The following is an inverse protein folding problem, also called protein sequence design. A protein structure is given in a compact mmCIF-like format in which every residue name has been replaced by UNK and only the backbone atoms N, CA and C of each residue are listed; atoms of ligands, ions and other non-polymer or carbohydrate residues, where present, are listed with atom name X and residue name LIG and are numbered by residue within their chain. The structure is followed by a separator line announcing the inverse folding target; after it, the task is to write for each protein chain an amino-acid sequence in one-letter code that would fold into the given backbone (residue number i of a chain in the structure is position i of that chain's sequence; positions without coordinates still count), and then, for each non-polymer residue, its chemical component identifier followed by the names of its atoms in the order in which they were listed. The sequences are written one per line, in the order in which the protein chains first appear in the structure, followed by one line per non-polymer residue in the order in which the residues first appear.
data_IF_583711878976
#
_entry.id   IF_583711878976
#
_cell.length_a   1.000
_cell.length_b   1.000
_cell.length_c   1.000
_cell.angle_alpha   90.00
_cell.angle_beta   90.00
_cell.angle_gamma   90.00
#
_symmetry.space_group_name_H-M   'P 1'
#
loop_
_entity.id
_entity.type
_entity.pdbx_description
1 polymer ?
#
# COMPACT_ATOMS: atom_id res chain seq x y z
N UNK A 1 -50.81 6.37 -21.63
CA UNK A 1 -50.87 5.59 -20.01
C UNK A 1 -50.66 7.05 -19.16
N UNK A 2 -51.51 7.37 -18.72
CA UNK A 2 -50.82 8.59 -17.88
C UNK A 2 -50.93 8.02 -16.55
N UNK A 3 -49.69 9.06 -15.75
CA UNK A 3 -48.74 8.95 -14.24
C UNK A 3 -50.44 9.03 -13.77
N UNK A 4 -51.47 9.17 -13.96
CA UNK A 4 -52.54 8.91 -12.90
C UNK A 4 -53.25 7.56 -12.78
N UNK A 5 -52.87 6.50 -14.08
CA UNK A 5 -53.11 5.42 -14.10
C UNK A 5 -51.97 4.42 -13.21
N UNK A 6 -51.20 4.73 -12.61
CA UNK A 6 -50.02 3.94 -12.06
C UNK A 6 -50.71 4.80 -10.39
N UNK A 7 -51.19 5.58 -10.21
CA UNK A 7 -51.22 5.71 -8.58
C UNK A 7 -52.83 5.33 -8.51
N UNK A 8 -54.23 4.94 -9.44
CA UNK A 8 -54.80 4.21 -9.34
C UNK A 8 -54.80 2.79 -8.85
N UNK A 9 -53.96 1.75 -9.53
CA UNK A 9 -53.81 0.31 -9.61
C UNK A 9 -52.61 0.57 -8.00
N UNK A 10 -52.16 1.53 -7.72
CA UNK A 10 -51.63 1.50 -6.37
C UNK A 10 -52.29 1.92 -4.80
N UNK A 11 -53.74 1.97 -5.41
CA UNK A 11 -54.85 2.01 -4.06
C UNK A 11 -55.55 0.67 -4.15
N UNK A 12 -55.31 0.06 -5.04
CA UNK A 12 -55.94 -1.52 -4.86
C UNK A 12 -55.11 -2.99 -3.90
N UNK A 13 -54.10 -2.55 -3.79
CA UNK A 13 -53.43 -3.19 -3.07
C UNK A 13 -52.71 -3.00 -1.80
N UNK A 14 -53.16 -2.07 -0.53
CA UNK A 14 -52.66 -1.94 0.44
C UNK A 14 -51.49 -2.40 1.44
N UNK A 15 -51.52 -4.04 1.26
CA UNK A 15 -50.34 -4.70 1.61
C UNK A 15 -48.98 -4.79 0.80
N UNK A 16 -48.72 -4.22 -0.50
CA UNK A 16 -47.37 -3.96 -0.82
C UNK A 16 -46.81 -2.55 -0.92
N UNK A 17 -47.57 -1.53 -0.30
CA UNK A 17 -47.82 -0.43 -0.13
C UNK A 17 -46.52 -0.08 1.26
N UNK A 18 -46.64 -0.83 2.36
CA UNK A 18 -45.87 -0.71 3.02
C UNK A 18 -44.18 -1.63 2.81
N UNK A 19 -44.23 -2.85 2.36
CA UNK A 19 -42.94 -3.05 1.71
C UNK A 19 -42.61 -2.69 0.79
N UNK A 20 -42.74 -2.02 -0.27
CA UNK A 20 -42.37 -0.95 -1.27
C UNK A 20 -41.77 0.27 -0.70
N UNK A 21 -42.13 0.74 0.56
CA UNK A 21 -42.04 2.05 1.11
C UNK A 21 -40.49 1.21 1.85
N UNK A 22 -40.62 0.44 2.73
CA UNK A 22 -39.05 -0.43 2.96
C UNK A 22 -38.56 -0.30 2.48
N UNK A 23 -38.59 -0.69 1.57
CA UNK A 23 -37.64 -0.97 -0.01
C UNK A 23 -37.04 -0.03 -0.26
N UNK A 24 -38.20 1.12 -0.37
CA UNK A 24 -37.34 2.38 -0.69
C UNK A 24 -37.01 2.89 0.37
N UNK A 25 -37.47 2.88 1.39
CA UNK A 25 -36.71 3.89 2.42
C UNK A 25 -35.40 3.15 2.86
N UNK A 26 -34.82 1.88 2.26
CA UNK A 26 -33.48 1.36 2.15
C UNK A 26 -32.54 1.84 1.50
N UNK A 27 -33.31 1.64 0.13
CA UNK A 27 -32.50 2.32 -0.94
C UNK A 27 -32.07 4.03 -0.80
N UNK A 28 -32.95 4.46 -0.31
CA UNK A 28 -32.68 5.39 0.42
C UNK A 28 -31.70 6.16 1.40
N UNK A 29 -31.91 5.21 2.35
CA UNK A 29 -30.75 5.65 3.07
C UNK A 29 -29.32 4.82 3.00
N UNK A 30 -29.04 4.10 1.75
CA UNK A 30 -28.11 3.14 0.64
C UNK A 30 -27.59 3.52 0.18
N UNK A 31 -28.59 4.90 -1.10
CA UNK A 31 -27.95 5.94 -1.59
C UNK A 31 -27.44 7.10 -1.06
N UNK A 32 -28.10 7.59 0.38
CA UNK A 32 -27.29 8.46 1.13
C UNK A 32 -26.13 8.29 1.92
N UNK A 33 -25.97 7.10 2.37
CA UNK A 33 -24.84 6.45 2.64
C UNK A 33 -23.66 6.49 1.78
N UNK A 34 -23.89 6.26 0.47
CA UNK A 34 -23.45 6.21 -0.53
C UNK A 34 -22.25 7.72 -0.92
N UNK A 35 -23.45 8.30 -1.12
CA UNK A 35 -23.38 9.97 -1.21
C UNK A 35 -22.45 10.54 -0.47
N UNK A 36 -22.67 10.45 0.95
CA UNK A 36 -21.61 10.72 2.11
C UNK A 36 -20.45 10.26 2.28
N UNK A 37 -19.63 8.77 1.95
CA UNK A 37 -18.97 8.21 1.41
C UNK A 37 -18.09 8.75 0.50
N UNK A 38 -18.84 9.44 -0.67
CA UNK A 38 -18.09 9.87 -1.79
C UNK A 38 -17.28 11.17 -1.74
N UNK A 39 -18.54 11.86 -0.92
CA UNK A 39 -18.28 13.46 -0.14
C UNK A 39 -17.01 13.44 0.60
N UNK A 40 -17.38 12.52 1.31
CA UNK A 40 -15.79 12.38 2.64
C UNK A 40 -14.91 11.75 1.56
N UNK A 41 -14.35 10.62 0.77
CA UNK A 41 -13.68 10.47 0.22
C UNK A 41 -13.08 11.72 -0.88
N UNK A 42 -13.76 12.62 -1.33
CA UNK A 42 -13.44 14.04 -2.51
C UNK A 42 -12.62 14.63 -1.23
N UNK A 43 -13.42 15.23 0.18
CA UNK A 43 -12.41 15.64 1.27
C UNK A 43 -11.14 15.55 1.01
N UNK A 44 -11.07 14.26 1.80
CA UNK A 44 -10.23 13.72 2.28
C UNK A 44 -9.03 13.46 0.95
N UNK A 45 -8.91 13.23 -0.22
CA UNK A 45 -8.38 13.75 -1.43
C UNK A 45 -8.05 15.06 -1.05
N UNK A 46 -8.95 16.02 -1.10
CA UNK A 46 -8.24 17.58 -0.97
C UNK A 46 -7.40 17.69 0.07
N UNK A 47 -7.64 17.19 1.15
CA UNK A 47 -7.12 17.65 3.00
C UNK A 47 -5.32 16.67 2.76
N UNK A 48 -5.57 15.85 1.76
CA UNK A 48 -3.95 15.06 1.77
C UNK A 48 -3.02 16.23 1.18
N UNK A 49 -2.08 16.14 1.90
CA UNK A 49 -0.82 17.26 1.37
C UNK A 49 -0.37 16.71 0.86
N UNK A 50 -0.35 17.89 -0.39
CA UNK A 50 0.51 17.54 -1.46
C UNK A 50 2.08 17.16 -0.98
N UNK A 51 2.60 16.55 -1.29
CA UNK A 51 4.26 15.52 -0.80
C UNK A 51 4.63 16.23 -1.80
N UNK A 52 5.50 17.42 -0.94
CA UNK A 52 6.41 18.29 -1.58
C UNK A 52 7.40 17.50 -2.12
N UNK A 53 8.04 16.24 -2.10
CA UNK A 53 8.64 15.21 -2.54
C UNK A 53 8.69 13.94 -2.69
N UNK A 54 8.13 13.22 -3.74
CA UNK A 54 8.14 11.52 -3.69
C UNK A 54 8.94 10.89 -2.97
N UNK A 55 10.37 11.58 -3.76
CA UNK A 55 12.00 11.21 -3.16
C UNK A 55 12.47 12.37 -3.13
N UNK A 56 12.72 12.66 -1.80
CA UNK A 56 13.61 13.44 -1.75
C UNK A 56 14.45 13.43 -2.76
N UNK A 57 15.83 14.74 -2.90
CA UNK A 57 16.40 14.93 -3.40
C UNK A 57 17.85 14.35 -3.46
N UNK A 58 18.30 14.27 -2.13
CA UNK A 58 19.33 13.41 -1.47
C UNK A 58 19.44 12.13 -1.71
N UNK A 59 17.80 11.34 -1.39
CA UNK A 59 17.81 10.11 -1.92
C UNK A 59 17.94 9.47 -3.51
N UNK A 60 17.73 10.59 -4.49
CA UNK A 60 17.36 10.33 -5.55
C UNK A 60 18.99 9.17 -6.11
N UNK A 61 20.28 9.75 -5.30
CA UNK A 61 21.18 9.10 -5.88
C UNK A 61 21.64 7.99 -5.16
N UNK A 62 20.77 7.43 -4.61
CA UNK A 62 21.02 6.44 -3.52
C UNK A 62 21.61 4.88 -3.92
N UNK A 63 21.72 4.56 -5.02
CA UNK A 63 22.90 3.92 -5.51
C UNK A 63 24.04 4.10 -5.80
N UNK A 64 24.26 5.52 -5.94
CA UNK A 64 25.63 6.37 -5.72
C UNK A 64 26.64 6.17 -5.08
N UNK A 65 25.40 7.38 -4.01
CA UNK A 65 26.25 7.46 -2.63
C UNK A 65 25.38 6.70 -1.37
N UNK A 66 25.70 5.77 -1.47
CA UNK A 66 24.75 4.65 -0.43
C UNK A 66 26.08 4.06 0.00
N UNK A 67 27.02 4.95 0.68
CA UNK A 67 28.48 4.06 1.43
C UNK A 67 27.92 2.05 1.80
N UNK A 68 26.86 2.08 2.15
CA UNK A 68 26.66 0.62 2.87
C UNK A 68 26.93 -0.07 0.94
N UNK A 69 26.09 0.13 0.11
CA UNK A 69 26.19 -0.55 -1.21
C UNK A 69 27.49 -0.93 -1.11
N UNK A 70 28.66 0.14 -1.23
CA UNK A 70 29.92 0.51 -1.87
C UNK A 70 30.92 -0.48 -0.57
N UNK A 71 30.09 -0.19 0.63
CA UNK A 71 31.27 -1.32 1.61
C UNK A 71 30.80 -2.46 1.24
N UNK A 72 29.46 -2.97 1.50
CA UNK A 72 29.27 -4.49 1.28
C UNK A 72 30.09 -5.25 0.51
N UNK A 73 30.32 -4.45 -1.01
CA UNK A 73 31.04 -5.29 -1.80
C UNK A 73 31.97 -5.02 -1.41
N UNK A 74 32.97 -4.09 -1.10
CA UNK A 74 34.85 -3.78 -0.74
C UNK A 74 34.75 -5.26 0.20
N UNK A 75 33.91 -5.16 1.51
CA UNK A 75 34.48 -6.36 2.24
C UNK A 75 33.77 -7.50 2.10
N UNK A 76 32.89 -7.82 0.76
CA UNK A 76 32.74 -9.07 0.56
C UNK A 76 33.68 -9.93 -0.29
N UNK A 77 34.63 -8.79 -1.47
CA UNK A 77 35.38 -9.21 -2.25
C UNK A 77 36.95 -9.03 -1.31
N UNK A 78 36.96 -8.46 -0.65
CA UNK A 78 38.40 -8.20 -0.50
C UNK A 78 38.67 -8.44 0.82
N UNK A 79 37.89 -8.74 2.12
CA UNK A 79 38.02 -8.64 3.52
C UNK A 79 36.95 -9.69 3.88
N UNK A 80 37.25 -10.49 4.09
CA UNK A 80 36.49 -11.63 5.16
C UNK A 80 36.18 -11.60 6.53
N UNK A 81 37.31 -11.19 6.90
CA UNK A 81 37.29 -10.52 8.37
C UNK A 81 36.97 -9.61 8.78
N UNK A 82 36.85 -8.81 8.06
CA UNK A 82 35.97 -7.10 7.92
C UNK A 82 34.49 -7.41 7.73
N UNK A 83 34.04 -8.44 7.38
CA UNK A 83 32.92 -8.73 7.12
C UNK A 83 32.12 -9.53 7.98
N UNK A 84 33.08 -10.53 8.98
CA UNK A 84 32.76 -11.03 9.72
C UNK A 84 32.55 -10.43 11.19
N UNK A 85 33.80 -9.34 11.15
CA UNK A 85 33.43 -8.45 12.34
C UNK A 85 32.19 -7.62 12.63
N UNK A 86 31.49 -7.22 10.87
CA UNK A 86 30.73 -6.48 10.74
C UNK A 86 29.48 -7.06 10.94
N UNK A 87 29.45 -8.14 10.54
CA UNK A 87 27.81 -9.03 10.37
C UNK A 87 27.93 -10.23 11.58
N UNK A 88 28.96 -10.95 12.13
CA UNK A 88 29.48 -11.70 12.89
C UNK A 88 28.94 -13.01 12.34
N UNK A 89 29.01 -12.86 11.66
CA UNK A 89 28.42 -14.34 10.07
C UNK A 89 29.59 -14.63 9.44
N UNK A 90 29.81 -15.93 9.03
CA UNK A 90 30.90 -16.15 7.53
C UNK A 90 29.91 -15.53 6.13
N UNK A 91 30.46 -15.55 5.04
CA UNK A 91 30.18 -15.03 4.44
C UNK A 91 28.61 -15.68 3.15
N UNK A 92 29.22 -17.53 3.58
CA UNK A 92 28.27 -18.40 3.49
C UNK A 92 27.34 -18.54 3.83
N UNK A 93 27.24 -17.99 5.78
CA UNK A 93 26.31 -18.64 5.94
C UNK A 93 25.07 -17.10 5.70
N UNK A 94 26.14 -15.96 5.75
CA UNK A 94 24.46 -14.83 5.23
C UNK A 94 24.20 -14.82 4.03
N UNK A 95 25.15 -15.74 2.71
CA UNK A 95 24.27 -16.10 1.99
C UNK A 95 22.97 -17.19 2.07
N UNK A 96 23.07 -18.41 2.55
CA UNK A 96 22.02 -18.92 3.28
C UNK A 96 20.98 -18.57 3.89
N UNK A 97 21.16 -17.38 5.28
CA UNK A 97 19.99 -16.65 5.74
C UNK A 97 19.44 -15.72 4.17
N UNK A 98 20.00 -14.68 3.46
CA UNK A 98 19.61 -14.37 2.73
C UNK A 98 18.87 -15.13 1.75
N UNK A 99 19.23 -16.33 1.32
CA UNK A 99 18.60 -17.19 0.66
C UNK A 99 16.97 -17.51 1.04
N UNK A 100 17.37 -17.66 2.29
CA UNK A 100 15.85 -18.50 3.11
C UNK A 100 14.73 -17.01 3.46
N UNK A 101 15.60 -15.60 3.03
CA UNK A 101 14.20 -14.33 3.81
C UNK A 101 14.68 -13.66 2.48
N UNK A 102 14.60 -13.93 1.30
CA UNK A 102 15.02 -13.28 -0.07
C UNK A 102 13.56 -12.68 -0.56
N UNK A 103 12.76 -13.36 -0.19
CA UNK A 103 11.69 -13.36 -0.92
C UNK A 103 10.71 -12.02 -0.33
N UNK A 104 10.86 -12.17 1.32
CA UNK A 104 10.19 -11.25 1.97
C UNK A 104 11.09 -10.13 2.23
N UNK A 105 12.04 -9.89 1.75
CA UNK A 105 13.23 -8.72 1.56
C UNK A 105 12.86 -8.03 0.30
N UNK A 106 12.51 -9.01 -0.65
CA UNK A 106 12.12 -8.17 -1.83
C UNK A 106 10.80 -7.42 -1.90
N UNK A 107 11.02 -5.81 -2.30
CA UNK A 107 10.01 -5.11 -2.58
C UNK A 107 10.21 -4.65 -3.82
N UNK A 108 8.60 -5.29 -4.50
CA UNK A 108 8.36 -4.32 -6.07
C UNK A 108 7.75 -2.89 -5.74
N UNK A 109 8.72 -1.61 -6.12
CA UNK A 109 7.72 -0.56 -5.95
C UNK A 109 8.26 0.25 -7.25
N UNK A 110 7.60 1.58 -7.70
CA UNK A 110 7.68 2.26 -8.80
C UNK A 110 8.85 2.61 -8.29
N UNK A 111 9.68 3.15 -7.10
CA UNK A 111 10.86 3.64 -7.21
C UNK A 111 11.92 2.75 -6.89
N UNK A 112 13.64 2.87 -7.39
CA UNK A 112 14.36 1.64 -6.74
C UNK A 112 14.21 1.58 -5.31
N UNK A 113 13.99 0.05 -5.09
CA UNK A 113 14.03 -0.61 -3.87
C UNK A 113 15.18 -1.04 -3.40
N UNK A 114 15.71 -1.24 -1.92
CA UNK A 114 16.76 -1.30 -1.71
C UNK A 114 16.93 -2.82 -2.14
N UNK A 115 18.17 -3.29 -2.18
CA UNK A 115 18.65 -4.59 -2.36
C UNK A 115 18.08 -5.28 -1.22
N UNK A 116 17.54 -6.77 -1.19
CA UNK A 116 17.58 -7.51 -0.08
C UNK A 116 18.97 -7.94 0.61
N UNK A 117 20.08 -8.18 -0.15
CA UNK A 117 21.49 -8.17 0.39
C UNK A 117 21.39 -6.94 1.46
N UNK A 118 21.72 -5.75 1.14
CA UNK A 118 21.74 -4.50 1.83
C UNK A 118 20.71 -4.49 2.87
N UNK A 119 18.94 -4.54 3.14
CA UNK A 119 18.20 -4.48 3.96
C UNK A 119 18.64 -6.29 5.03
N UNK A 120 18.96 -6.53 4.84
CA UNK A 120 19.78 -8.51 5.75
C UNK A 120 20.57 -7.64 6.05
N UNK A 121 22.15 -7.05 5.49
CA UNK A 121 22.99 -6.25 6.39
C UNK A 121 22.71 -5.08 7.50
N UNK A 122 21.68 -4.16 6.80
CA UNK A 122 21.16 -2.91 7.75
C UNK A 122 20.32 -3.76 8.93
N UNK A 123 19.77 -5.05 9.22
CA UNK A 123 19.62 -5.58 9.95
C UNK A 123 20.00 -6.39 10.91
N UNK A 124 21.06 -6.67 10.31
CA UNK A 124 22.27 -7.64 11.15
C UNK A 124 23.07 -7.24 11.61
N UNK A 125 23.29 -5.63 11.40
CA UNK A 125 24.27 -4.99 12.33
C UNK A 125 23.91 -4.49 13.62
#
# INVERSE_FOLDING_TARGET
MRIIDIFMLLRLFPRFSSYLDFICRKYLIFLVKVIETLIRRKICIKKRKVRRWWVRPINRRKRLKSDYYHLYKEMRAGDPDCFFNYTRMSIEMFDELLSLVKENLTKNSFRESISPECRLLITIR
#
